data_IF_757688213806
#
_entry.id   IF_757688213806
#
_cell.length_a   1.000
_cell.length_b   1.000
_cell.length_c   1.000
_cell.angle_alpha   90.00
_cell.angle_beta   90.00
_cell.angle_gamma   90.00
#
_symmetry.space_group_name_H-M   'P 1'
#
loop_
_entity.id
_entity.type
_entity.pdbx_description
1 polymer ?
#
# COMPACT_ATOMS: atom_id res chain seq x y z
N UNK A 1 17.43 -7.25 -16.51
CA UNK A 1 17.92 -6.92 -15.29
C UNK A 1 16.21 -6.67 -14.25
N UNK A 2 16.07 -8.17 -13.90
CA UNK A 2 15.42 -8.12 -12.90
C UNK A 2 14.75 -7.08 -11.65
N UNK A 3 14.29 -5.91 -12.09
CA UNK A 3 13.84 -4.46 -10.99
C UNK A 3 12.88 -4.92 -10.02
N UNK A 4 13.23 -6.21 -9.71
CA UNK A 4 12.55 -6.53 -8.58
C UNK A 4 12.82 -5.79 -7.49
N UNK A 5 12.07 -4.99 -7.28
CA UNK A 5 12.59 -4.00 -5.74
C UNK A 5 11.64 -4.59 -4.51
N UNK A 6 13.07 -4.92 -3.92
CA UNK A 6 12.93 -5.54 -2.51
C UNK A 6 11.94 -5.16 -1.60
N UNK A 7 10.78 -4.91 -1.40
CA UNK A 7 9.97 -4.35 -0.23
C UNK A 7 10.48 -4.57 1.06
N UNK A 8 10.75 -4.03 2.14
CA UNK A 8 11.39 -4.05 3.10
C UNK A 8 10.17 -3.37 4.00
N UNK A 9 10.13 -3.99 5.55
CA UNK A 9 9.48 -3.13 6.33
C UNK A 9 7.95 -3.36 6.50
N UNK A 10 7.56 -4.79 5.89
CA UNK A 10 6.20 -5.01 5.63
C UNK A 10 5.16 -5.03 6.93
N UNK A 11 4.61 -4.06 6.98
CA UNK A 11 3.44 -4.14 8.26
C UNK A 11 2.41 -4.25 7.41
N UNK A 12 1.32 -5.36 8.42
CA UNK A 12 0.05 -5.11 7.52
C UNK A 12 -0.86 -4.84 8.77
N UNK A 13 -1.90 -4.55 8.76
CA UNK A 13 -3.39 -4.25 9.16
C UNK A 13 -4.32 -4.27 8.94
N UNK A 14 -4.88 -5.09 9.47
CA UNK A 14 -7.11 -5.17 9.13
C UNK A 14 -7.93 -3.99 9.62
N UNK A 15 -8.00 -3.16 8.55
CA UNK A 15 -9.18 -2.00 8.79
C UNK A 15 -10.77 -2.88 8.74
N UNK A 16 -11.04 -2.84 9.81
CA UNK A 16 -12.47 -3.25 10.21
C UNK A 16 -13.62 -2.02 10.24
N UNK A 17 -15.00 -2.34 9.61
CA UNK A 17 -16.07 -1.58 9.50
C UNK A 17 -15.95 -0.06 8.58
N UNK A 18 -15.42 -0.64 7.26
CA UNK A 18 -15.36 0.58 6.57
C UNK A 18 -16.54 0.53 5.76
N UNK A 19 -16.99 1.39 4.69
CA UNK A 19 -17.78 1.43 3.71
C UNK A 19 -17.47 0.48 2.84
N UNK A 20 -16.32 0.12 2.52
CA UNK A 20 -15.88 -0.77 1.55
C UNK A 20 -15.92 -1.68 2.10
N UNK A 21 -16.11 -2.36 3.40
CA UNK A 21 -15.84 -3.50 3.55
C UNK A 21 -14.78 -3.55 4.96
N UNK A 22 -14.32 -5.03 4.87
CA UNK A 22 -13.09 -5.12 5.74
C UNK A 22 -11.71 -4.83 4.72
N UNK A 23 -10.87 -3.96 4.73
CA UNK A 23 -9.60 -3.98 4.01
C UNK A 23 -8.21 -4.01 4.73
N UNK A 24 -7.03 -4.76 4.18
CA UNK A 24 -6.19 -5.24 4.87
C UNK A 24 -5.36 -3.93 3.68
N UNK A 25 -4.27 -3.19 4.86
CA UNK A 25 -3.59 -2.36 4.80
C UNK A 25 -2.19 -2.27 5.00
N UNK A 26 -1.57 -2.52 3.99
CA UNK A 26 0.02 -2.88 3.81
C UNK A 26 0.86 -1.84 3.60
N UNK A 27 1.89 -1.36 5.06
CA UNK A 27 2.52 -0.44 4.82
C UNK A 27 4.27 -1.27 4.72
N UNK A 28 4.73 -0.83 3.55
CA UNK A 28 6.28 -0.72 2.97
C UNK A 28 7.43 -0.13 2.92
N UNK A 29 8.71 0.09 2.69
CA UNK A 29 9.42 0.53 2.26
C UNK A 29 10.09 -0.15 1.39
N UNK A 30 9.73 0.71 0.40
CA UNK A 30 10.75 0.36 -0.78
C UNK A 30 11.72 1.28 -1.24
N UNK A 31 13.50 0.65 -1.60
CA UNK A 31 14.18 1.27 -1.10
C UNK A 31 14.44 2.07 -2.33
N UNK A 32 13.60 2.98 -3.00
CA UNK A 32 13.99 4.56 -3.56
C UNK A 32 13.93 5.50 -3.14
N UNK A 33 14.80 6.50 -3.23
CA UNK A 33 15.05 7.74 -2.92
C UNK A 33 14.21 8.94 -3.36
N UNK A 34 13.61 8.34 -4.87
CA UNK A 34 12.67 9.35 -5.68
C UNK A 34 11.44 8.54 -6.15
N UNK A 35 10.48 10.42 -5.03
CA UNK A 35 9.16 10.16 -5.51
C UNK A 35 8.69 9.38 -7.14
N UNK A 36 9.39 9.74 -7.75
CA UNK A 36 9.14 9.72 -9.44
C UNK A 36 9.31 7.95 -9.92
N UNK A 37 10.06 7.30 -8.53
CA UNK A 37 10.24 5.73 -9.14
C UNK A 37 9.01 5.00 -8.32
N UNK A 38 8.88 5.30 -7.03
CA UNK A 38 7.76 5.17 -6.84
C UNK A 38 6.44 4.69 -7.46
N UNK A 39 6.17 6.39 -8.11
CA UNK A 39 4.96 6.68 -8.53
C UNK A 39 5.19 5.56 -10.31
N UNK A 40 6.42 5.54 -10.62
CA UNK A 40 6.68 4.93 -11.92
C UNK A 40 6.14 3.59 -11.76
N UNK A 41 6.70 2.31 -10.86
CA UNK A 41 6.84 1.39 -10.27
C UNK A 41 5.08 1.35 -9.94
N UNK A 42 4.61 1.88 -9.27
CA UNK A 42 2.60 1.49 -9.06
C UNK A 42 1.95 2.03 -10.66
N UNK A 43 2.60 2.79 -11.65
CA UNK A 43 2.04 2.84 -12.91
C UNK A 43 2.64 1.27 -13.63
N UNK A 44 3.57 1.02 -13.20
CA UNK A 44 4.23 -0.35 -13.65
C UNK A 44 3.38 -1.17 -13.53
N UNK A 45 2.53 -1.43 -12.18
CA UNK A 45 1.58 -2.39 -12.02
C UNK A 45 0.29 -2.10 -12.31
N UNK A 46 -0.01 -1.48 -12.58
CA UNK A 46 -0.85 -0.60 -13.13
C UNK A 46 -1.08 -1.59 -14.83
N UNK A 47 0.10 -1.03 -15.83
CA UNK A 47 0.32 -1.46 -16.97
C UNK A 47 -0.03 -2.66 -17.08
N UNK A 48 0.95 -3.33 -16.17
CA UNK A 48 1.17 -5.15 -16.67
C UNK A 48 -0.54 -6.06 -15.35
N UNK A 49 -1.51 -4.94 -15.41
CA UNK A 49 -2.79 -5.47 -15.01
C UNK A 49 -2.52 -6.18 -13.82
N UNK A 50 -1.74 -5.98 -13.13
CA UNK A 50 -1.21 -6.54 -11.30
C UNK A 50 -2.10 -5.86 -10.31
N UNK A 51 -2.69 -4.78 -10.80
CA UNK A 51 -3.89 -4.34 -9.94
C UNK A 51 -5.06 -5.07 -9.90
N UNK A 52 -5.25 -6.43 -9.13
CA UNK A 52 -6.40 -6.92 -8.88
C UNK A 52 -7.52 -6.35 -8.36
N UNK A 53 -8.60 -6.88 -8.79
CA UNK A 53 -9.90 -6.20 -8.61
C UNK A 53 -10.57 -6.26 -7.05
N UNK A 54 -9.47 -6.27 -6.35
CA UNK A 54 -9.32 -5.85 -5.29
C UNK A 54 -8.70 -4.65 -4.51
N UNK A 55 -7.34 -4.05 -4.77
CA UNK A 55 -6.57 -3.13 -4.91
C UNK A 55 -7.22 -1.68 -4.96
N UNK A 56 -7.47 -1.01 -3.72
CA UNK A 56 -8.22 0.15 -3.66
C UNK A 56 -7.22 1.40 -3.75
N UNK A 57 -5.78 1.57 -3.44
CA UNK A 57 -4.90 1.97 -3.87
C UNK A 57 -3.73 1.33 -3.67
N UNK A 58 -2.40 2.22 -4.30
CA UNK A 58 -1.33 1.00 -4.37
C UNK A 58 0.04 2.38 -4.45
N UNK A 59 0.40 2.87 -3.59
CA UNK A 59 1.46 3.98 -3.74
C UNK A 59 1.94 4.78 -2.33
N UNK A 60 3.00 5.92 -2.89
CA UNK A 60 3.21 6.80 -2.04
C UNK A 60 2.41 6.91 -0.81
N UNK A 61 2.91 7.01 0.77
CA UNK A 61 1.95 7.36 1.54
C UNK A 61 1.56 9.12 1.68
N UNK A 62 1.97 10.18 1.26
CA UNK A 62 1.87 11.39 1.30
C UNK A 62 0.32 11.22 -0.27
N UNK A 63 1.21 10.36 -0.95
CA UNK A 63 -0.46 10.66 -1.81
C UNK A 63 -1.62 10.25 -1.69
N UNK A 64 -1.70 9.13 -0.78
CA UNK A 64 -2.82 8.16 -0.10
C UNK A 64 -4.28 8.98 0.02
N UNK A 65 -5.02 8.89 -1.16
CA UNK A 65 -6.60 9.21 -0.98
C UNK A 65 -7.83 8.67 -0.46
N UNK A 66 -7.34 7.52 0.43
CA UNK A 66 -8.23 6.27 0.58
C UNK A 66 -8.03 6.16 2.00
N UNK A 67 -9.31 6.60 2.92
CA UNK A 67 -9.12 6.72 4.17
C UNK A 67 -8.14 7.52 5.06
N UNK A 68 -7.76 8.26 4.41
CA UNK A 68 -6.15 9.12 4.80
C UNK A 68 -6.14 8.99 6.33
N UNK A 69 -7.60 9.52 6.96
CA UNK A 69 -7.17 9.73 8.49
C UNK A 69 -7.24 8.26 9.30
N UNK A 70 -7.65 7.15 9.08
CA UNK A 70 -7.06 5.87 9.64
C UNK A 70 -6.08 5.43 8.86
N UNK A 71 -5.43 5.56 8.03
CA UNK A 71 -4.46 4.91 7.56
C UNK A 71 -2.88 5.89 8.35
N UNK A 72 -3.16 7.14 8.46
CA UNK A 72 -2.13 7.81 9.34
C UNK A 72 -2.27 7.65 10.61
N UNK A 73 -3.37 7.28 11.31
CA UNK A 73 -3.62 6.02 12.68
C UNK A 73 -2.96 5.15 12.61
N UNK A 74 -2.91 4.49 11.70
CA UNK A 74 -1.93 3.14 11.39
C UNK A 74 -0.56 3.27 11.33
N UNK A 75 -0.06 3.78 10.48
CA UNK A 75 1.06 5.01 10.69
C UNK A 75 1.88 4.92 11.64
N UNK A 76 1.16 5.69 12.72
CA UNK A 76 1.49 5.82 14.09
C UNK A 76 1.96 4.74 15.07
N UNK A 77 1.23 4.02 14.84
CA UNK A 77 1.47 2.48 15.38
C UNK A 77 2.99 1.58 14.42
N UNK A 78 3.29 1.67 13.32
CA UNK A 78 4.49 1.52 12.15
C UNK A 78 5.64 2.01 13.28
N UNK A 79 6.24 0.82 13.92
CA UNK A 79 7.39 1.50 14.60
C UNK A 79 8.54 1.87 13.75
N UNK A 80 8.32 1.39 12.54
CA UNK A 80 9.65 0.64 11.81
C UNK A 80 9.72 2.28 9.98
N UNK A 81 10.73 2.74 9.31
CA UNK A 81 10.11 3.41 8.35
C UNK A 81 9.68 2.81 6.89
N UNK A 82 8.66 3.45 6.90
CA UNK A 82 7.40 3.64 5.77
C UNK A 82 7.48 4.09 4.93
N UNK A 83 7.73 3.76 3.34
CA UNK A 83 7.59 5.04 2.29
C UNK A 83 5.68 4.77 1.69
N UNK A 84 5.68 3.73 1.24
CA UNK A 84 4.61 3.62 0.73
C UNK A 84 3.70 2.60 1.61
N UNK A 85 2.15 2.73 0.80
CA UNK A 85 0.94 1.73 1.48
C UNK A 85 0.36 0.95 0.24
N UNK A 86 -0.05 -0.20 0.73
CA UNK A 86 -1.14 -0.58 -0.64
C UNK A 86 -2.62 -0.81 0.54
N UNK A 87 -3.86 -0.33 -0.13
CA UNK A 87 -5.29 -0.98 0.34
C UNK A 87 -5.90 -1.53 -0.11
N UNK A 88 -6.25 -2.86 0.13
CA UNK A 88 -6.79 -3.29 -0.67
C UNK A 88 -8.14 -4.41 0.14
N UNK A 89 -8.80 -4.50 -0.40
CA UNK A 89 -10.20 -5.18 -0.24
C UNK A 89 -9.69 -6.42 0.99
N UNK A 90 -9.58 -6.41 2.03
CA UNK A 90 -9.35 -7.81 2.24
C UNK A 90 -10.26 -9.01 2.27
N UNK A 91 -9.80 -10.24 1.70
CA UNK A 91 -10.57 -11.30 1.44
C UNK A 91 -11.44 -11.97 2.58
N UNK A 92 -12.56 -12.72 2.02
CA UNK A 92 -13.19 -13.02 3.10
C UNK A 92 -12.77 -14.20 2.96
N UNK A 93 -12.10 -14.30 4.48
CA UNK A 93 -11.29 -16.28 4.83
C UNK A 93 -12.76 -16.85 4.94
N UNK A 94 -12.34 -17.63 4.08
CA UNK A 94 -13.77 -18.74 3.30
C UNK A 94 -13.07 -19.78 4.59
#
# INVERSE_FOLDING_TARGET
MDNQLNAKNVVQFRLTGTPKGNLLVSFYQLDVFNQQAVNWHIAGLLVENKLHAGVLYEGNLSNNTVYPTAIYNLLDRVGVYVNCVRIEQAKKSN
#
